data_IF_459456632735
#
_entry.id   IF_459456632735
#
_cell.length_a   1.000
_cell.length_b   1.000
_cell.length_c   1.000
_cell.angle_alpha   90.00
_cell.angle_beta   90.00
_cell.angle_gamma   90.00
#
_symmetry.space_group_name_H-M   'P 1'
#
loop_
_entity.id
_entity.type
_entity.pdbx_description
1 polymer ?
#
# COMPACT_ATOMS: atom_id res chain seq x y z
N UNK A 1 -32.85 -37.24 -27.96
CA UNK A 1 -31.68 -37.81 -27.74
C UNK A 1 -30.12 -36.84 -28.05
N UNK A 2 -29.89 -35.71 -27.14
CA UNK A 2 -28.77 -35.08 -26.68
C UNK A 2 -28.34 -33.84 -27.92
N UNK A 3 -27.91 -32.73 -27.70
CA UNK A 3 -27.68 -31.40 -28.68
C UNK A 3 -26.19 -31.29 -28.92
N UNK A 4 -25.43 -30.71 -29.91
CA UNK A 4 -24.41 -29.98 -30.03
C UNK A 4 -23.89 -28.44 -29.54
N UNK A 5 -23.59 -28.35 -28.63
CA UNK A 5 -23.34 -27.35 -28.00
C UNK A 5 -22.13 -26.27 -29.02
N UNK A 6 -22.38 -25.03 -28.85
CA UNK A 6 -21.64 -23.78 -29.59
C UNK A 6 -22.64 -22.39 -28.81
N UNK A 7 -21.87 -22.07 -27.78
CA UNK A 7 -22.64 -20.73 -27.61
C UNK A 7 -21.26 -20.24 -27.15
N UNK A 8 -21.11 -18.94 -27.61
CA UNK A 8 -20.74 -17.40 -27.31
C UNK A 8 -22.05 -16.65 -27.31
N UNK A 9 -21.63 -15.66 -26.32
CA UNK A 9 -22.43 -13.84 -26.63
C UNK A 9 -23.60 -13.65 -25.94
N UNK A 10 -23.01 -13.46 -24.30
CA UNK A 10 -23.04 -11.87 -23.77
C UNK A 10 -24.41 -11.30 -23.58
N UNK A 11 -24.72 -11.07 -22.21
CA UNK A 11 -26.03 -9.84 -21.81
C UNK A 11 -27.74 -10.17 -21.50
N UNK A 12 -27.55 -10.30 -20.70
CA UNK A 12 -29.10 -9.63 -20.02
C UNK A 12 -28.62 -8.72 -18.61
N UNK A 13 -29.04 -7.44 -18.73
CA UNK A 13 -29.08 -6.30 -17.44
C UNK A 13 -30.24 -6.48 -17.19
N UNK A 14 -29.97 -6.28 -15.80
CA UNK A 14 -31.33 -6.17 -14.79
C UNK A 14 -30.95 -5.03 -13.61
N UNK A 15 -31.30 -4.12 -14.47
CA UNK A 15 -31.61 -2.39 -13.20
C UNK A 15 -33.00 -2.75 -12.67
N UNK A 16 -32.89 -2.54 -11.52
CA UNK A 16 -34.26 -2.07 -10.43
C UNK A 16 -33.49 -1.11 -9.71
N UNK A 17 -33.88 0.37 -9.37
CA UNK A 17 -33.37 1.38 -8.95
C UNK A 17 -34.20 1.38 -7.57
N UNK A 18 -34.05 1.80 -6.65
CA UNK A 18 -34.34 2.73 -5.30
C UNK A 18 -33.53 3.34 -4.40
N UNK A 19 -32.45 4.25 -4.37
CA UNK A 19 -32.17 5.10 -4.06
C UNK A 19 -31.70 5.08 -2.62
N UNK A 20 -30.17 4.97 -2.22
CA UNK A 20 -29.54 5.69 -1.73
C UNK A 20 -28.24 5.53 -1.64
N UNK A 21 -28.01 6.23 -3.09
CA UNK A 21 -26.04 6.50 -3.25
C UNK A 21 -25.78 7.38 -2.30
N UNK A 22 -24.70 7.50 -1.42
CA UNK A 22 -23.87 8.59 -1.29
C UNK A 22 -23.24 8.06 -2.39
N UNK A 23 -23.46 9.35 -3.56
CA UNK A 23 -22.26 10.03 -4.76
C UNK A 23 -21.18 10.44 -3.49
N UNK A 24 -20.40 9.91 -2.71
CA UNK A 24 -19.08 10.50 -2.10
C UNK A 24 -18.18 10.51 -3.44
N UNK A 25 -18.15 11.29 -4.51
CA UNK A 25 -17.49 12.26 -5.02
C UNK A 25 -17.17 13.24 -4.37
N UNK A 26 -16.32 12.72 -3.42
CA UNK A 26 -15.08 12.89 -2.26
C UNK A 26 -13.55 13.01 -2.80
N UNK A 27 -13.08 13.87 -2.74
CA UNK A 27 -11.84 13.91 -3.71
C UNK A 27 -10.88 12.81 -3.20
N UNK A 28 -10.55 11.70 -3.98
CA UNK A 28 -10.61 10.47 -4.11
C UNK A 28 -8.84 10.10 -3.58
N UNK A 29 -7.93 10.85 -2.28
CA UNK A 29 -6.57 10.48 -2.01
C UNK A 29 -6.53 9.08 -1.92
N UNK A 30 -6.50 8.61 -2.83
CA UNK A 30 -6.26 6.96 -3.03
C UNK A 30 -4.61 6.63 -3.13
N UNK A 31 -3.82 6.27 -2.32
CA UNK A 31 -2.98 6.00 -1.69
C UNK A 31 -2.67 3.84 -2.06
N UNK A 32 -1.92 3.58 -2.74
CA UNK A 32 -1.74 2.16 -3.00
C UNK A 32 -0.38 1.68 -2.09
N UNK A 33 -0.50 0.67 -1.41
CA UNK A 33 0.25 0.03 -0.45
C UNK A 33 0.64 -1.33 -0.93
N UNK A 34 2.31 -1.49 -0.84
CA UNK A 34 2.97 -2.68 -1.55
C UNK A 34 3.32 -3.05 -0.27
N UNK A 35 2.84 -3.93 0.10
CA UNK A 35 4.11 -4.79 0.94
C UNK A 35 5.04 -5.78 -0.08
N UNK A 36 6.27 -4.95 -0.32
CA UNK A 36 7.61 -5.66 -0.68
C UNK A 36 8.29 -7.23 -0.23
N UNK A 37 7.87 -8.42 -0.29
CA UNK A 37 8.14 -9.23 0.23
C UNK A 37 8.56 -10.47 -0.20
N UNK A 38 8.36 -10.83 -2.03
CA UNK A 38 8.04 -11.78 -2.15
C UNK A 38 9.26 -11.67 -3.63
N UNK A 39 10.11 -12.70 -4.00
CA UNK A 39 11.11 -12.39 -5.21
C UNK A 39 10.69 -12.92 -6.42
N UNK A 40 9.61 -13.49 -6.48
CA UNK A 40 9.23 -14.17 -8.02
C UNK A 40 7.54 -14.64 -8.10
N UNK A 41 7.14 -13.65 -7.06
CA UNK A 41 5.57 -13.70 -6.97
C UNK A 41 4.79 -12.60 -6.81
N UNK A 42 4.03 -12.46 -7.36
CA UNK A 42 3.32 -10.55 -6.61
C UNK A 42 3.10 -10.23 -5.46
N UNK A 43 3.61 -9.51 -5.32
CA UNK A 43 3.68 -8.62 -3.98
C UNK A 43 2.01 -8.44 -3.41
N UNK A 44 1.87 -8.53 -2.20
CA UNK A 44 0.83 -8.03 -1.78
C UNK A 44 0.43 -6.91 -1.30
N UNK A 45 -0.75 -6.50 -2.16
CA UNK A 45 -1.33 -5.13 -2.57
C UNK A 45 -2.24 -4.66 -2.23
N UNK A 46 -2.91 -3.53 -1.57
CA UNK A 46 -3.87 -2.48 -1.32
C UNK A 46 -4.16 -1.30 -1.49
N UNK A 47 -5.27 -0.73 -1.56
CA UNK A 47 -5.70 0.52 -1.71
C UNK A 47 -5.98 0.91 -0.41
N UNK A 48 -5.38 2.25 0.24
CA UNK A 48 -5.59 2.89 1.02
C UNK A 48 -7.22 3.80 1.43
N UNK A 49 -7.95 3.95 2.20
CA UNK A 49 -9.15 4.48 2.06
C UNK A 49 -8.59 5.86 2.06
N UNK A 50 -9.42 7.14 1.21
CA UNK A 50 -9.13 8.32 1.69
C UNK A 50 -8.96 8.68 2.93
N UNK A 51 -9.83 8.54 3.98
CA UNK A 51 -9.14 8.70 5.49
C UNK A 51 -8.26 8.95 5.80
N UNK A 52 -8.10 7.10 6.24
CA UNK A 52 -6.63 6.47 6.08
C UNK A 52 -5.34 6.92 5.54
N UNK A 53 -5.40 6.98 4.14
CA UNK A 53 -4.60 8.44 3.37
C UNK A 53 -4.16 9.42 4.33
N UNK A 54 -5.01 9.65 4.44
CA UNK A 54 -4.88 11.66 4.47
C UNK A 54 -4.30 11.21 6.13
N UNK A 55 -4.14 10.40 6.97
CA UNK A 55 -3.86 10.17 8.53
C UNK A 55 -2.09 9.27 8.03
N UNK A 56 -2.31 8.44 7.60
CA UNK A 56 -0.26 8.39 6.47
C UNK A 56 0.51 9.42 5.85
N UNK A 57 -0.69 9.92 5.24
CA UNK A 57 0.55 11.64 4.25
C UNK A 57 0.42 12.54 5.40
N UNK A 58 -0.02 12.92 6.60
CA UNK A 58 0.34 13.96 7.46
C UNK A 58 1.55 13.30 8.42
N UNK A 59 1.17 11.99 8.86
CA UNK A 59 2.37 11.45 9.28
C UNK A 59 4.48 11.28 8.37
N UNK A 60 3.69 11.32 7.08
CA UNK A 60 4.94 11.61 5.90
C UNK A 60 5.41 12.59 6.04
N UNK A 61 4.47 13.78 6.42
CA UNK A 61 5.42 15.43 6.05
C UNK A 61 6.29 15.49 7.40
N UNK A 62 5.36 15.09 8.80
CA UNK A 62 6.75 15.72 9.79
C UNK A 62 7.71 14.89 10.72
N UNK A 63 8.09 13.83 9.11
CA UNK A 63 8.91 13.22 9.47
C UNK A 63 10.56 13.86 9.49
N UNK A 64 11.29 13.83 11.01
CA UNK A 64 12.94 14.47 10.83
C UNK A 64 13.77 13.80 9.76
N UNK A 65 15.22 14.86 9.27
CA UNK A 65 15.13 14.41 8.25
C UNK A 65 16.59 13.09 8.54
N UNK A 66 16.81 12.04 7.87
CA UNK A 66 18.25 11.34 7.99
C UNK A 66 19.21 11.51 6.94
N UNK A 67 20.49 11.26 7.44
CA UNK A 67 21.56 11.54 6.88
C UNK A 67 21.92 9.92 6.12
N UNK A 68 21.05 9.23 5.94
CA UNK A 68 21.73 8.07 5.26
C UNK A 68 20.25 7.03 5.17
N UNK A 69 20.13 6.98 3.53
CA UNK A 69 19.25 6.18 3.26
C UNK A 69 19.12 4.46 3.86
N UNK A 70 18.11 3.90 3.54
CA UNK A 70 17.87 2.78 4.42
C UNK A 70 18.43 1.83 3.72
N UNK A 71 19.71 1.10 4.07
CA UNK A 71 20.12 -0.33 3.02
C UNK A 71 19.38 -1.51 2.91
N UNK A 72 19.20 -1.43 1.34
CA UNK A 72 18.56 -2.60 0.80
C UNK A 72 19.01 -3.98 0.78
N UNK A 73 18.48 -4.39 1.53
CA UNK A 73 19.17 -6.07 1.91
C UNK A 73 17.90 -6.75 0.85
N UNK A 74 18.53 -7.48 0.54
CA UNK A 74 18.79 -8.65 -0.65
C UNK A 74 16.84 -9.57 -0.13
N UNK A 75 17.04 -11.14 -0.10
CA UNK A 75 15.77 -11.56 -0.55
C UNK A 75 15.47 -11.48 0.94
N UNK A 76 13.90 -11.95 0.55
CA UNK A 76 12.84 -11.55 1.77
C UNK A 76 12.43 -10.09 1.65
N UNK A 77 11.74 -9.59 3.51
CA UNK A 77 11.03 -8.10 3.40
C UNK A 77 11.92 -7.27 3.18
N UNK A 78 11.46 -6.36 2.74
CA UNK A 78 12.18 -5.33 1.97
C UNK A 78 11.18 -3.86 2.62
N UNK A 79 10.40 -4.09 3.49
CA UNK A 79 9.23 -2.99 3.52
C UNK A 79 8.48 -2.56 2.90
N UNK A 80 7.87 -1.64 2.33
CA UNK A 80 6.85 -1.06 1.95
C UNK A 80 7.11 -0.28 1.15
N UNK A 81 6.18 0.24 -0.01
CA UNK A 81 6.23 0.98 -1.07
C UNK A 81 5.06 1.49 -1.06
N UNK A 82 4.79 3.00 -1.17
CA UNK A 82 3.41 3.56 -1.51
C UNK A 82 3.48 4.68 -2.49
N UNK A 83 2.62 3.94 -3.14
CA UNK A 83 1.97 5.16 -4.72
C UNK A 83 1.30 6.07 -4.02
N UNK A 84 1.58 6.93 -4.17
CA UNK A 84 0.91 8.25 -3.96
C UNK A 84 0.34 8.89 -5.62
N UNK A 85 -0.37 8.49 -6.52
CA UNK A 85 0.46 9.46 -8.13
C UNK A 85 -0.86 10.68 -8.01
N UNK A 86 -1.13 10.77 -7.08
CA UNK A 86 -1.78 12.20 -7.22
C UNK A 86 -1.03 13.52 -6.35
N UNK A 87 0.33 12.93 -5.84
CA UNK A 87 1.13 13.82 -5.12
C UNK A 87 0.22 14.87 -4.12
N UNK A 88 -0.73 13.76 -3.55
CA UNK A 88 -1.07 14.61 -2.47
C UNK A 88 0.05 15.03 -0.84
N UNK A 89 -0.25 16.40 -0.94
CA UNK A 89 0.57 16.86 0.42
C UNK A 89 2.19 17.53 0.09
N UNK A 90 1.62 17.16 -1.56
CA UNK A 90 3.24 17.84 -2.14
C UNK A 90 4.21 16.56 -1.82
N UNK A 91 3.68 15.47 -1.69
CA UNK A 91 4.95 14.37 -1.28
C UNK A 91 5.11 13.57 -2.46
N UNK A 92 6.19 12.77 -2.62
CA UNK A 92 6.30 11.76 -3.78
C UNK A 92 5.70 11.00 -4.29
N UNK A 93 5.67 11.16 -5.53
CA UNK A 93 5.00 10.00 -5.71
C UNK A 93 4.91 8.44 -5.47
N UNK A 94 6.31 8.25 -5.46
CA UNK A 94 6.94 6.35 -4.59
C UNK A 94 7.74 7.02 -3.41
N UNK A 95 7.15 6.46 -2.40
CA UNK A 95 7.73 6.42 -1.41
C UNK A 95 8.37 4.94 -0.51
N UNK A 96 9.45 4.66 0.04
CA UNK A 96 9.68 3.40 0.32
C UNK A 96 9.79 3.30 2.14
N UNK A 97 9.58 2.70 2.85
CA UNK A 97 9.29 2.48 4.13
C UNK A 97 10.11 1.25 4.71
N UNK A 98 11.37 1.29 4.90
CA UNK A 98 12.10 0.14 5.86
C UNK A 98 13.28 0.80 6.27
N UNK A 99 13.11 -0.75 7.49
CA UNK A 99 14.21 -0.45 8.71
C UNK A 99 14.50 0.63 9.55
N UNK A 100 12.89 1.50 9.74
CA UNK A 100 12.93 3.08 10.56
C UNK A 100 13.27 4.08 9.42
N UNK A 101 13.16 4.21 8.35
CA UNK A 101 13.53 4.86 7.58
C UNK A 101 12.88 4.89 6.33
N UNK A 102 11.91 6.22 6.29
CA UNK A 102 11.20 6.74 5.12
C UNK A 102 12.44 7.74 3.83
N UNK A 103 12.27 7.07 2.59
CA UNK A 103 12.93 7.00 1.53
C UNK A 103 12.10 8.01 0.62
N UNK A 104 12.11 8.74 0.37
CA UNK A 104 11.10 9.85 -1.11
C UNK A 104 11.75 9.94 -2.27
N UNK A 105 11.16 9.58 -3.23
CA UNK A 105 12.08 9.77 -4.05
C UNK A 105 11.19 10.54 -5.32
N UNK A 106 11.73 11.63 -5.60
CA UNK A 106 11.41 12.84 -6.48
C UNK A 106 11.99 13.11 -7.56
N UNK A 107 12.50 14.20 -7.97
CA UNK A 107 13.91 14.74 -8.70
C UNK A 107 14.76 14.23 -7.56
N UNK A 108 15.14 14.17 -6.93
CA UNK A 108 16.05 13.88 -5.58
C UNK A 108 15.72 13.00 -4.85
N UNK A 109 16.84 11.74 -4.21
CA UNK A 109 16.12 10.97 -3.24
C UNK A 109 16.54 11.54 -1.58
N UNK A 110 15.42 11.72 -0.93
CA UNK A 110 15.35 12.15 0.45
C UNK A 110 15.17 11.46 1.34
N UNK A 111 16.06 11.35 2.60
CA UNK A 111 15.91 9.96 3.68
C UNK A 111 15.51 10.81 4.74
N UNK A 112 14.46 10.31 5.76
CA UNK A 112 13.48 10.78 6.57
C UNK A 112 13.81 9.16 7.50
N UNK A 113 14.08 9.63 9.08
CA UNK A 113 13.69 8.75 10.08
C UNK A 113 11.99 8.10 10.37
N UNK A 114 11.77 7.27 10.56
CA UNK A 114 10.77 6.71 10.72
C UNK A 114 10.32 6.91 11.98
N UNK A 115 9.82 7.90 12.89
CA UNK A 115 9.47 8.21 14.12
C UNK A 115 8.17 7.99 14.75
N UNK A 116 7.24 7.67 13.75
CA UNK A 116 5.70 7.73 13.80
C UNK A 116 5.60 5.88 13.85
N UNK A 117 6.25 5.24 13.61
CA UNK A 117 6.12 3.98 13.77
C UNK A 117 5.25 3.49 12.68
N UNK A 118 5.77 3.94 11.04
CA UNK A 118 4.81 3.30 10.26
C UNK A 118 5.24 2.22 9.66
N UNK A 119 6.06 2.14 9.54
CA UNK A 119 6.71 0.69 8.90
C UNK A 119 5.55 -0.58 9.66
N UNK A 120 5.75 -0.51 10.75
CA UNK A 120 5.21 -1.54 11.93
C UNK A 120 3.09 -1.20 11.92
N UNK A 121 2.71 0.34 11.78
CA UNK A 121 1.32 0.40 11.55
C UNK A 121 0.80 -0.35 10.35
N UNK A 122 1.92 -0.25 8.67
CA UNK A 122 1.70 -1.09 7.71
C UNK A 122 1.69 -2.33 7.48
N UNK A 123 2.28 -3.05 8.66
CA UNK A 123 2.42 -4.64 8.98
C UNK A 123 0.84 -4.94 9.86
N UNK A 124 0.39 -3.99 10.42
CA UNK A 124 -1.16 -4.22 11.05
C UNK A 124 -1.87 -4.12 10.21
N UNK A 125 -2.09 -2.81 9.35
CA UNK A 125 -3.05 -2.71 8.08
C UNK A 125 -2.78 -4.06 6.96
N UNK A 126 -1.51 -4.81 6.97
CA UNK A 126 -1.67 -6.36 6.24
C UNK A 126 -2.06 -6.91 6.82
N UNK A 127 -1.88 -6.97 8.06
CA UNK A 127 -2.85 -8.10 8.89
C UNK A 127 -4.12 -8.15 8.77
N UNK A 128 -4.58 -6.43 9.01
CA UNK A 128 -5.94 -6.46 8.78
C UNK A 128 -6.66 -7.03 7.61
N UNK A 129 -5.87 -6.97 6.39
CA UNK A 129 -6.27 -6.97 5.09
C UNK A 129 -5.95 -8.68 4.56
N UNK A 130 -5.60 -9.08 5.63
CA UNK A 130 -5.74 -10.79 5.21
C UNK A 130 -4.32 -11.33 5.09
N UNK A 131 -3.61 -10.40 5.21
CA UNK A 131 -1.80 -11.28 5.08
C UNK A 131 -1.00 -11.12 6.15
N UNK A 132 -2.23 -11.79 7.38
CA UNK A 132 -1.69 -12.20 8.99
C UNK A 132 -0.54 -13.53 8.53
N UNK A 133 -0.34 -14.02 8.04
CA UNK A 133 0.39 -15.24 8.30
C UNK A 133 1.67 -14.92 7.26
N UNK A 134 1.54 -13.54 6.54
CA UNK A 134 2.85 -13.33 5.96
C UNK A 134 3.71 -12.56 6.88
N UNK A 135 2.72 -11.66 7.27
CA UNK A 135 3.27 -10.13 8.75
C UNK A 135 3.70 -11.14 10.06
N UNK A 136 3.16 -12.35 9.88
CA UNK A 136 3.77 -13.76 10.81
C UNK A 136 5.20 -13.73 11.28
N UNK A 137 5.45 -14.30 9.59
CA UNK A 137 6.78 -14.72 9.25
C UNK A 137 7.58 -13.34 8.89
N UNK A 138 7.38 -12.65 8.89
CA UNK A 138 7.86 -11.18 8.99
C UNK A 138 8.82 -10.86 10.01
N UNK A 139 7.87 -10.69 11.02
CA UNK A 139 7.92 -10.40 12.35
C UNK A 139 9.05 -11.91 13.06
N UNK A 140 9.03 -12.82 12.51
CA UNK A 140 9.23 -14.08 13.11
C UNK A 140 10.98 -14.07 13.10
N UNK A 141 11.32 -13.16 11.85
CA UNK A 141 12.58 -13.38 11.06
C UNK A 141 13.17 -11.97 11.02
N UNK A 142 12.89 -10.67 12.12
CA UNK A 142 13.50 -9.48 12.03
C UNK A 142 14.08 -9.78 13.33
N UNK A 143 15.28 -9.15 13.33
CA UNK A 143 16.25 -9.57 14.78
C UNK A 143 15.45 -8.34 15.80
N UNK A 144 15.68 -8.48 17.08
CA UNK A 144 14.81 -7.69 18.21
C UNK A 144 15.76 -6.29 18.19
N UNK A 145 14.71 -5.09 18.13
CA UNK A 145 15.21 -3.70 17.86
C UNK A 145 16.24 -3.54 19.24
#
# INVERSE_FOLDING_TARGET
MNIPGKSWTLLAIMALSSASSPENSNGETAVIVELDVFSGRPNPTWSVSAERSMELLDALQDLPPADQPSRKNGLGYRGFVLCNPDRVGGLAPHIRIYGGIVTMTDDRVQSYRDVHDIEHRLLLQASQNGYKTIVEGVLAGMPDP
#
